data_IF_064279682591
#
_entry.id   IF_064279682591
#
_cell.length_a   1.000
_cell.length_b   1.000
_cell.length_c   1.000
_cell.angle_alpha   90.00
_cell.angle_beta   90.00
_cell.angle_gamma   90.00
#
_symmetry.space_group_name_H-M   'P 1'
#
loop_
_entity.id
_entity.type
_entity.pdbx_description
1 polymer ?
#
# COMPACT_ATOMS: atom_id res chain seq x y z
N UNK A 1 -28.32 3.75 -1.92
CA UNK A 1 -29.11 3.49 -3.33
C UNK A 1 -27.96 4.59 -4.43
N UNK A 2 -27.72 5.60 -4.25
CA UNK A 2 -26.73 6.79 -5.04
C UNK A 2 -25.30 6.17 -5.99
N UNK A 3 -24.90 5.71 -4.45
CA UNK A 3 -23.26 5.02 -4.98
C UNK A 3 -23.35 3.40 -5.83
N UNK A 4 -24.41 2.62 -5.89
CA UNK A 4 -24.52 1.57 -7.00
C UNK A 4 -25.02 2.19 -7.94
N UNK A 5 -25.87 3.08 -8.18
CA UNK A 5 -26.64 3.86 -9.94
C UNK A 5 -24.65 4.42 -10.03
N UNK A 6 -23.65 5.09 -9.33
CA UNK A 6 -23.06 5.84 -9.84
C UNK A 6 -22.33 4.64 -10.90
N UNK A 7 -21.92 3.52 -9.48
CA UNK A 7 -21.24 2.25 -9.93
C UNK A 7 -21.22 1.91 -11.47
N UNK A 8 -22.54 1.57 -11.86
CA UNK A 8 -23.50 1.41 -13.10
C UNK A 8 -22.60 2.54 -14.56
N UNK A 9 -22.97 3.29 -13.94
CA UNK A 9 -22.70 4.41 -15.22
C UNK A 9 -21.00 4.64 -15.64
N UNK A 10 -19.96 4.03 -14.17
CA UNK A 10 -18.56 4.32 -14.55
C UNK A 10 -17.67 2.77 -14.85
N UNK A 11 -16.79 3.66 -16.34
CA UNK A 11 -16.36 2.56 -16.65
C UNK A 11 -15.02 2.24 -16.25
N UNK A 12 -14.88 1.50 -15.17
CA UNK A 12 -14.28 0.48 -14.14
C UNK A 12 -12.81 -0.03 -15.19
N UNK A 13 -12.66 -0.64 -16.47
CA UNK A 13 -12.09 -1.11 -16.91
C UNK A 13 -11.19 0.32 -17.59
N UNK A 14 -11.35 1.36 -17.88
CA UNK A 14 -10.62 2.99 -18.24
C UNK A 14 -10.40 3.60 -16.69
N UNK A 15 -11.24 3.51 -15.67
CA UNK A 15 -10.30 3.82 -14.35
C UNK A 15 -8.99 3.44 -13.91
N UNK A 16 -9.14 1.69 -14.28
CA UNK A 16 -8.46 0.92 -13.99
C UNK A 16 -7.00 1.06 -14.77
N UNK A 17 -6.70 1.54 -16.24
CA UNK A 17 -5.92 1.76 -17.13
C UNK A 17 -5.38 2.68 -16.51
N UNK A 18 -6.53 3.75 -16.19
CA UNK A 18 -5.71 5.60 -16.08
C UNK A 18 -4.65 5.49 -14.45
N UNK A 19 -5.68 4.46 -13.54
CA UNK A 19 -4.86 4.74 -12.04
C UNK A 19 -3.61 3.76 -12.53
N UNK A 20 -3.28 2.67 -13.57
CA UNK A 20 -2.13 1.90 -13.40
C UNK A 20 -0.84 2.94 -14.28
N UNK A 21 -1.47 3.29 -15.05
CA UNK A 21 -0.26 3.96 -16.17
C UNK A 21 0.02 5.18 -15.03
N UNK A 22 -1.08 5.80 -14.43
CA UNK A 22 -0.81 6.78 -13.05
C UNK A 22 0.32 6.70 -12.47
N UNK A 23 0.01 5.75 -11.57
CA UNK A 23 0.85 5.34 -10.50
C UNK A 23 2.40 4.79 -11.11
N UNK A 24 2.37 4.45 -12.30
CA UNK A 24 4.00 4.19 -12.69
C UNK A 24 4.31 5.38 -13.24
N UNK A 25 3.73 6.71 -13.68
CA UNK A 25 4.31 7.91 -13.90
C UNK A 25 5.06 8.24 -12.59
N UNK A 26 3.94 8.46 -11.58
CA UNK A 26 4.27 8.80 -10.36
C UNK A 26 5.51 8.17 -9.54
N UNK A 27 5.69 6.64 -9.93
CA UNK A 27 6.83 6.29 -8.87
C UNK A 27 7.92 6.06 -9.80
N UNK A 28 7.86 6.60 -11.10
CA UNK A 28 9.01 6.84 -11.93
C UNK A 28 9.97 8.15 -11.80
N UNK A 29 9.09 9.25 -10.87
CA UNK A 29 9.98 10.46 -10.04
C UNK A 29 9.85 10.00 -9.02
N UNK A 30 9.68 9.09 -7.65
CA UNK A 30 10.50 8.27 -7.00
C UNK A 30 11.73 7.81 -7.19
N UNK A 31 11.89 7.18 -8.25
CA UNK A 31 13.13 6.03 -8.70
C UNK A 31 14.34 7.04 -9.15
N UNK A 32 13.78 8.43 -9.75
CA UNK A 32 14.73 9.71 -10.39
C UNK A 32 15.17 10.28 -8.79
N UNK A 33 14.33 10.46 -8.23
CA UNK A 33 14.80 10.89 -7.19
C UNK A 33 15.64 10.02 -5.99
N UNK A 34 15.66 9.17 -5.91
CA UNK A 34 16.31 7.97 -5.11
C UNK A 34 17.32 7.68 -5.79
N UNK A 35 17.60 7.62 -7.19
CA UNK A 35 18.66 7.57 -8.03
C UNK A 35 19.62 8.64 -8.14
N UNK A 36 19.13 10.31 -8.22
CA UNK A 36 20.09 11.18 -7.52
C UNK A 36 20.86 11.29 -6.20
N UNK A 37 19.78 10.75 -5.17
CA UNK A 37 20.16 10.97 -4.02
C UNK A 37 21.17 9.53 -3.80
N UNK A 38 21.19 8.49 -4.07
CA UNK A 38 22.23 7.61 -4.16
C UNK A 38 23.82 7.74 -5.20
N UNK A 39 23.58 8.93 -6.44
CA UNK A 39 25.03 8.95 -6.87
C UNK A 39 25.23 10.50 -6.20
N UNK A 40 24.62 11.00 -5.49
CA UNK A 40 25.09 12.31 -4.87
C UNK A 40 26.52 11.63 -4.37
N UNK A 41 27.58 12.52 -4.14
CA UNK A 41 29.21 12.17 -3.75
C UNK A 41 28.73 12.27 -2.08
N UNK A 42 29.24 11.55 -1.67
CA UNK A 42 29.06 11.50 -0.30
C UNK A 42 30.34 12.56 0.00
N UNK A 43 29.63 13.86 0.78
CA UNK A 43 30.59 15.28 1.31
C UNK A 43 31.44 13.92 2.46
N UNK A 44 32.80 13.70 2.23
CA UNK A 44 33.28 13.42 2.71
C UNK A 44 33.77 14.46 3.44
N UNK A 45 33.81 14.51 4.72
CA UNK A 45 34.57 15.30 5.57
C UNK A 45 35.99 14.37 5.17
N UNK A 46 36.59 15.44 4.73
CA UNK A 46 37.98 15.19 4.09
C UNK A 46 38.60 17.07 4.53
N UNK A 47 38.56 17.46 5.76
CA UNK A 47 39.54 18.57 6.23
C UNK A 47 40.64 17.80 6.87
N UNK A 48 41.82 17.91 5.75
CA UNK A 48 42.99 17.64 6.13
C UNK A 48 43.75 18.11 5.16
N UNK A 49 44.48 19.72 5.18
CA UNK A 49 45.70 20.11 5.55
C UNK A 49 45.77 21.41 4.27
N UNK A 50 46.62 22.14 4.95
CA UNK A 50 46.75 23.97 5.30
C UNK A 50 47.30 24.39 3.70
N UNK A 51 46.40 25.24 3.48
CA UNK A 51 47.70 26.59 3.07
C UNK A 51 47.01 28.02 4.02
N UNK A 52 47.99 28.85 4.01
CA UNK A 52 47.96 30.33 4.58
C UNK A 52 47.77 31.68 4.00
N UNK A 53 46.69 32.39 4.57
CA UNK A 53 46.62 33.82 3.78
C UNK A 53 46.86 34.31 2.44
N UNK A 54 45.51 34.95 2.50
CA UNK A 54 45.75 36.48 2.27
C UNK A 54 44.37 37.11 2.07
N UNK A 55 44.82 38.58 2.82
CA UNK A 55 43.63 39.39 3.14
C UNK A 55 42.66 40.15 2.19
N UNK A 56 41.59 40.27 1.97
CA UNK A 56 41.29 41.46 2.11
C UNK A 56 39.58 41.75 2.89
N UNK A 57 39.68 42.91 3.64
CA UNK A 57 39.08 43.93 4.28
C UNK A 57 37.31 44.08 3.60
N UNK A 58 35.90 44.15 4.14
CA UNK A 58 35.48 44.75 5.51
C UNK A 58 34.18 44.61 5.18
N UNK A 59 33.39 44.70 6.49
CA UNK A 59 32.35 45.59 6.89
C UNK A 59 31.58 45.23 8.04
N UNK A 60 31.85 46.28 9.32
CA UNK A 60 30.92 46.20 10.32
C UNK A 60 30.36 45.00 11.23
N UNK A 61 30.59 44.71 12.16
CA UNK A 61 29.87 44.16 13.08
C UNK A 61 29.84 44.94 14.46
N UNK A 62 28.58 45.52 14.75
CA UNK A 62 28.24 45.43 16.42
C UNK A 62 26.63 45.19 16.22
N UNK A 63 25.93 44.67 16.67
CA UNK A 63 25.75 44.07 18.44
C UNK A 63 25.26 43.30 18.84
N UNK A 64 24.97 42.24 19.36
CA UNK A 64 24.55 40.99 20.77
C UNK A 64 24.47 39.21 20.73
N UNK A 65 25.72 39.05 20.50
CA UNK A 65 25.75 37.79 21.28
C UNK A 65 24.61 37.87 22.87
N UNK A 66 24.09 36.46 22.66
CA UNK A 66 24.02 35.55 24.09
C UNK A 66 23.25 34.33 23.83
N UNK A 67 24.10 33.57 23.63
CA UNK A 67 23.75 31.89 24.52
C UNK A 67 22.85 30.99 23.01
N UNK A 68 23.46 30.55 22.70
CA UNK A 68 23.39 28.88 22.23
C UNK A 68 23.22 28.14 21.25
N UNK A 69 23.42 28.17 20.14
CA UNK A 69 23.20 27.02 19.24
C UNK A 69 24.53 26.79 18.09
N UNK A 70 24.91 25.48 18.40
CA UNK A 70 25.74 24.77 17.99
C UNK A 70 25.21 23.80 18.00
N UNK A 71 24.42 23.01 16.81
CA UNK A 71 24.13 22.06 16.37
C UNK A 71 22.69 21.84 15.30
N UNK A 72 22.52 22.64 14.58
CA UNK A 72 21.58 22.92 13.59
C UNK A 72 21.65 22.64 12.34
N UNK A 73 22.37 22.73 11.54
CA UNK A 73 22.88 22.48 10.10
C UNK A 73 22.62 21.31 9.50
N UNK A 74 23.22 19.99 10.13
CA UNK A 74 23.14 18.65 9.49
C UNK A 74 21.79 18.19 9.44
N UNK A 75 20.33 18.60 10.39
CA UNK A 75 19.48 17.50 10.10
C UNK A 75 18.20 18.43 9.10
N UNK A 76 18.14 19.24 8.55
CA UNK A 76 17.75 19.54 7.61
C UNK A 76 17.82 19.13 6.18
N UNK A 77 18.63 18.25 6.13
CA UNK A 77 18.97 17.69 4.41
C UNK A 77 18.24 16.88 3.87
N UNK A 78 17.34 15.41 4.55
CA UNK A 78 16.81 14.57 4.12
C UNK A 78 15.36 14.50 4.17
N UNK A 79 14.78 14.94 5.51
CA UNK A 79 13.52 15.33 5.86
C UNK A 79 12.95 16.11 4.90
N UNK A 80 13.49 17.26 4.32
CA UNK A 80 12.96 18.48 3.75
C UNK A 80 13.16 17.69 2.25
N UNK A 81 13.97 16.90 1.44
CA UNK A 81 14.23 16.18 0.17
C UNK A 81 12.80 15.27 0.27
N UNK A 82 12.62 14.78 1.21
CA UNK A 82 11.60 13.79 1.07
C UNK A 82 10.39 14.45 0.96
N UNK A 83 9.77 15.03 1.76
CA UNK A 83 8.83 16.30 1.86
C UNK A 83 8.41 16.62 0.37
N UNK A 84 9.46 17.16 -0.11
CA UNK A 84 9.32 17.94 -1.35
C UNK A 84 8.95 16.80 -2.72
N UNK A 85 9.78 15.63 -2.57
CA UNK A 85 8.94 14.38 -3.30
C UNK A 85 7.76 14.31 -2.84
N UNK A 86 7.48 13.51 -2.22
CA UNK A 86 6.03 13.48 -1.48
C UNK A 86 4.71 14.60 -2.11
N UNK A 87 5.58 16.14 -2.28
CA UNK A 87 4.20 17.35 -2.58
C UNK A 87 4.32 17.13 -3.97
N UNK A 88 5.38 16.63 -4.71
CA UNK A 88 5.53 16.89 -6.41
C UNK A 88 4.87 15.98 -6.85
N UNK A 89 4.92 14.48 -6.23
CA UNK A 89 4.36 13.37 -6.83
C UNK A 89 2.74 13.49 -6.47
N UNK A 90 2.62 14.22 -5.61
CA UNK A 90 1.20 14.07 -4.89
C UNK A 90 0.22 15.19 -6.13
N UNK A 91 1.14 16.20 -5.86
CA UNK A 91 0.63 17.61 -7.59
C UNK A 91 0.46 16.98 -8.82
N UNK A 92 1.15 15.70 -8.67
CA UNK A 92 1.22 15.45 -10.17
C UNK A 92 0.00 14.95 -10.45
N UNK A 93 -0.10 13.47 -9.56
CA UNK A 93 -1.17 12.52 -9.61
C UNK A 93 -2.89 13.72 -9.80
N UNK A 94 -2.62 14.37 -8.52
CA UNK A 94 -4.20 15.38 -8.73
C UNK A 94 -4.53 16.06 -9.10
N UNK A 95 -3.41 16.50 -10.40
CA UNK A 95 -3.72 17.63 -11.53
C UNK A 95 -4.12 16.69 -12.31
N UNK A 96 -3.33 15.50 -12.75
CA UNK A 96 -3.60 14.28 -13.64
C UNK A 96 -5.31 13.79 -13.15
N UNK A 97 -5.52 13.39 -12.05
CA UNK A 97 -6.94 13.17 -11.87
C UNK A 97 -7.90 13.76 -11.99
N UNK A 98 -7.60 14.83 -11.68
CA UNK A 98 -8.73 16.08 -12.04
C UNK A 98 -8.90 16.45 -13.25
N UNK A 99 -7.73 16.49 -14.68
CA UNK A 99 -8.02 16.39 -15.62
C UNK A 99 -9.39 15.43 -16.76
N UNK A 100 -8.89 14.10 -15.27
CA UNK A 100 -9.88 13.20 -16.79
C UNK A 100 -10.94 13.08 -15.80
N UNK A 101 -11.46 13.17 -14.41
CA UNK A 101 -12.08 13.13 -13.60
C UNK A 101 -12.86 14.16 -13.16
N UNK A 102 -12.80 15.31 -13.27
CA UNK A 102 -13.13 16.54 -12.66
C UNK A 102 -14.77 16.46 -11.43
N UNK A 103 -15.24 15.54 -11.64
CA UNK A 103 -16.44 15.63 -11.29
C UNK A 103 -16.56 14.42 -9.88
N UNK A 104 -14.78 13.82 -9.91
CA UNK A 104 -14.65 12.78 -8.46
C UNK A 104 -14.13 14.17 -7.57
N UNK A 105 -14.09 13.30 -6.02
CA UNK A 105 -13.37 13.90 -4.87
C UNK A 105 -12.02 13.12 -5.30
N UNK A 106 -11.11 14.14 -4.45
CA UNK A 106 -9.41 13.87 -3.94
C UNK A 106 -9.80 13.29 -2.67
N UNK A 107 -9.07 12.48 -2.50
CA UNK A 107 -8.64 12.61 -1.06
C UNK A 107 -6.95 11.82 -1.21
N UNK A 108 -5.79 12.51 -0.78
CA UNK A 108 -4.45 12.58 -0.28
C UNK A 108 -3.77 12.77 0.51
N UNK A 109 -2.64 11.95 0.90
CA UNK A 109 -2.34 12.12 2.26
C UNK A 109 -1.73 13.66 2.95
N UNK A 110 -0.91 14.10 1.48
CA UNK A 110 -0.27 15.50 2.36
C UNK A 110 -1.40 16.58 2.16
N UNK A 111 -2.00 16.82 1.24
CA UNK A 111 -3.01 17.66 1.42
C UNK A 111 -4.12 17.51 2.22
N UNK A 112 -4.47 16.64 2.96
CA UNK A 112 -5.22 16.27 4.41
C UNK A 112 -4.43 16.54 5.31
N UNK A 113 -2.99 16.27 5.40
CA UNK A 113 -2.10 16.38 6.50
C UNK A 113 -2.03 17.77 6.87
N UNK A 114 -2.20 18.59 5.64
CA UNK A 114 -2.01 20.15 5.87
C UNK A 114 -3.40 20.77 6.14
N UNK A 115 -4.77 19.72 6.65
CA UNK A 115 -6.09 20.01 6.85
C UNK A 115 -6.17 19.58 7.95
N UNK A 116 -7.01 20.38 9.27
CA UNK A 116 -6.93 20.47 10.43
C UNK A 116 -7.80 19.12 10.81
N UNK A 117 -8.73 18.95 9.52
CA UNK A 117 -9.96 17.56 10.25
C UNK A 117 -9.13 16.42 10.58
N UNK A 118 -9.80 15.37 11.28
CA UNK A 118 -9.48 14.20 11.65
C UNK A 118 -10.62 13.42 11.02
N UNK A 119 -11.95 14.01 10.37
CA UNK A 119 -13.43 13.38 10.60
C UNK A 119 -12.65 12.65 8.94
N UNK A 120 -13.53 11.27 9.09
CA UNK A 120 -13.80 10.60 7.96
C UNK A 120 -14.36 11.04 6.62
N UNK A 121 -13.02 11.09 5.18
CA UNK A 121 -13.31 11.99 4.95
C UNK A 121 -14.10 11.42 3.36
N UNK A 122 -14.27 10.43 2.82
CA UNK A 122 -14.82 9.42 1.99
C UNK A 122 -16.37 10.19 1.50
N UNK A 123 -16.80 10.68 0.76
CA UNK A 123 -18.02 10.97 0.64
C UNK A 123 -18.61 10.20 0.13
N UNK A 124 -20.40 9.99 0.05
CA UNK A 124 -21.34 9.06 -0.97
C UNK A 124 -20.74 9.49 -2.42
N UNK A 125 -19.87 10.36 -2.84
CA UNK A 125 -19.13 10.35 -4.42
C UNK A 125 -17.64 9.67 -4.65
N UNK A 126 -17.94 9.36 -5.95
CA UNK A 126 -16.61 8.31 -6.37
C UNK A 126 -14.98 9.09 -5.94
N UNK A 127 -14.67 8.77 -5.04
CA UNK A 127 -13.32 9.41 -4.65
C UNK A 127 -12.27 8.87 -4.88
N UNK A 128 -11.24 9.64 -5.57
CA UNK A 128 -9.60 9.06 -6.06
C UNK A 128 -8.98 9.00 -4.13
N UNK A 129 -8.39 7.77 -3.96
CA UNK A 129 -7.80 7.85 -2.66
C UNK A 129 -6.07 7.64 -3.08
N UNK A 130 -4.92 8.76 -2.49
CA UNK A 130 -4.23 8.48 -2.83
C UNK A 130 -3.00 8.76 -1.98
N UNK A 131 -1.51 7.90 -1.80
CA UNK A 131 -0.80 8.09 -0.91
C UNK A 131 0.48 8.12 -2.52
N UNK A 132 0.98 9.53 -2.43
CA UNK A 132 2.45 9.16 -3.11
C UNK A 132 3.34 8.78 -3.41
N UNK A 133 3.70 8.67 -1.70
CA UNK A 133 4.74 7.94 -1.45
C UNK A 133 4.46 6.86 -0.07
N UNK A 134 4.06 5.91 -0.07
CA UNK A 134 4.07 5.17 1.49
C UNK A 134 5.32 4.17 1.34
N UNK A 135 5.84 4.38 2.85
CA UNK A 135 7.04 4.33 2.80
C UNK A 135 8.36 5.15 3.34
N UNK A 136 7.62 6.33 3.29
CA UNK A 136 8.47 7.70 3.58
C UNK A 136 10.09 7.23 4.55
N UNK A 137 9.91 6.54 5.47
CA UNK A 137 10.66 6.71 6.26
C UNK A 137 11.97 5.62 5.36
N UNK A 138 11.48 4.79 4.71
CA UNK A 138 12.28 3.75 4.06
C UNK A 138 12.64 4.50 3.13
N UNK A 139 11.57 5.13 2.48
CA UNK A 139 12.85 6.25 0.93
C UNK A 139 13.76 7.25 1.67
N UNK A 140 13.51 7.98 3.04
CA UNK A 140 14.90 8.24 3.69
C UNK A 140 15.66 7.30 3.76
N UNK A 141 15.61 6.19 3.89
CA UNK A 141 17.00 5.47 4.17
C UNK A 141 17.43 5.03 2.74
N UNK A 142 16.95 4.95 1.61
CA UNK A 142 17.01 4.40 0.64
C UNK A 142 16.60 2.57 0.56
N UNK A 143 15.82 2.42 1.60
CA UNK A 143 15.40 0.62 2.15
C UNK A 143 14.38 0.62 0.64
N UNK A 144 14.24 -0.49 0.08
CA UNK A 144 13.79 -0.56 -1.67
C UNK A 144 12.10 -0.75 -1.40
N UNK A 145 11.41 -0.58 0.18
CA UNK A 145 10.16 -1.26 0.10
C UNK A 145 9.87 0.37 -0.35
N UNK A 146 9.04 0.84 -0.69
CA UNK A 146 8.53 2.12 -1.32
C UNK A 146 7.50 1.75 -2.22
N UNK A 147 6.26 2.57 -2.14
CA UNK A 147 5.69 2.54 -3.67
C UNK A 147 4.43 4.02 -3.58
N UNK A 148 3.80 4.26 -4.82
CA UNK A 148 2.74 4.90 -4.98
C UNK A 148 1.19 3.98 -4.69
N UNK A 149 0.34 4.52 -3.86
CA UNK A 149 -0.93 4.05 -3.76
C UNK A 149 -1.74 4.15 -4.51
N UNK A 150 -2.72 4.48 -5.49
CA UNK A 150 -4.03 4.96 -6.20
C UNK A 150 -4.76 3.88 -6.08
N UNK A 151 -6.14 4.36 -5.58
CA UNK A 151 -7.18 3.76 -5.43
C UNK A 151 -8.45 4.90 -5.49
N UNK A 152 -9.59 3.74 -5.74
CA UNK A 152 -10.86 4.69 -5.90
C UNK A 152 -11.71 3.87 -5.03
N UNK A 153 -12.32 4.62 -4.31
CA UNK A 153 -13.57 4.04 -3.80
C UNK A 153 -15.25 4.88 -4.03
N UNK A 154 -16.21 4.19 -3.87
CA UNK A 154 -17.35 4.59 -4.20
C UNK A 154 -18.51 3.93 -2.91
N UNK A 155 -18.46 5.45 -2.14
CA UNK A 155 -19.48 4.72 -0.79
C UNK A 155 -19.06 3.90 -0.15
N UNK A 156 -17.49 4.43 0.24
CA UNK A 156 -16.74 3.62 0.85
C UNK A 156 -15.87 2.25 0.74
N UNK A 157 -16.71 1.60 -0.43
CA UNK A 157 -16.17 0.27 -0.99
C UNK A 157 -14.80 0.94 -1.72
N UNK A 158 -13.38 0.12 -1.98
CA UNK A 158 -12.81 0.52 -2.69
C UNK A 158 -12.64 -0.77 -4.26
N UNK A 159 -12.99 0.05 -5.04
CA UNK A 159 -13.37 -0.72 -6.55
C UNK A 159 -12.51 -0.91 -7.59
N UNK A 160 -11.40 -0.37 -7.33
CA UNK A 160 -10.54 -0.18 -7.97
C UNK A 160 -9.01 0.26 -7.06
N UNK A 161 -7.74 -0.39 -7.67
CA UNK A 161 -6.49 0.23 -7.34
C UNK A 161 -5.30 -0.33 -7.69
N UNK A 162 -4.15 0.49 -7.89
CA UNK A 162 -3.02 0.60 -8.55
C UNK A 162 -2.34 0.70 -7.35
N UNK A 163 -1.12 -0.03 -6.88
CA UNK A 163 0.09 0.09 -5.86
C UNK A 163 1.28 -0.02 -7.03
N UNK A 164 2.32 0.65 -7.03
CA UNK A 164 3.36 0.44 -7.67
C UNK A 164 4.48 0.71 -7.38
N UNK A 165 5.34 -0.06 -7.09
CA UNK A 165 6.68 -0.33 -6.33
C UNK A 165 8.01 0.09 -7.02
N UNK A 166 8.62 1.17 -7.22
CA UNK A 166 9.73 1.50 -8.48
C UNK A 166 10.96 1.15 -7.78
N UNK A 167 11.03 0.49 -6.99
CA UNK A 167 12.53 0.10 -6.25
C UNK A 167 12.61 -1.97 -5.95
N UNK A 168 11.60 -2.33 -6.42
CA UNK A 168 11.57 -3.07 -5.89
C UNK A 168 11.38 -4.44 -7.56
N UNK A 169 11.37 -5.42 -7.78
CA UNK A 169 11.49 -6.43 -9.33
C UNK A 169 13.00 -6.52 -10.15
N UNK A 170 12.67 -7.18 -11.12
CA UNK A 170 14.15 -7.29 -12.20
C UNK A 170 14.06 -5.71 -12.26
N UNK A 171 15.65 -5.71 -12.60
CA UNK A 171 15.74 -4.50 -13.09
C UNK A 171 15.81 -3.33 -12.02
N UNK A 172 15.54 -4.02 -10.44
CA UNK A 172 15.76 -2.58 -9.28
C UNK A 172 16.90 -2.30 -8.73
N UNK A 173 18.07 -2.74 -9.58
CA UNK A 173 19.25 -1.81 -9.74
C UNK A 173 19.46 -0.23 -9.65
N UNK A 174 19.44 0.42 -9.05
CA UNK A 174 19.52 2.02 -9.40
C UNK A 174 20.22 2.03 -10.64
N UNK A 175 21.15 1.41 -11.09
CA UNK A 175 21.48 1.87 -12.50
C UNK A 175 19.98 2.77 -13.26
N UNK A 176 21.34 3.91 -14.28
CA UNK A 176 20.15 4.76 -15.39
C UNK A 176 20.67 4.21 -16.19
N UNK A 177 21.06 3.09 -16.35
CA UNK A 177 21.11 2.68 -18.16
C UNK A 177 19.98 1.29 -18.10
N UNK A 178 19.67 1.10 -17.13
CA UNK A 178 18.45 0.27 -17.02
C UNK A 178 17.03 0.92 -16.28
N UNK A 179 16.08 1.71 -17.03
CA UNK A 179 14.91 2.73 -16.99
C UNK A 179 14.04 1.83 -16.91
N UNK A 180 13.98 0.46 -16.60
CA UNK A 180 13.13 -0.76 -16.53
C UNK A 180 12.94 -1.54 -15.48
N UNK A 181 11.83 -1.33 -14.73
CA UNK A 181 12.08 -2.22 -13.07
C UNK A 181 10.26 -1.79 -12.34
N UNK A 182 10.67 -2.75 -11.32
CA UNK A 182 9.15 -2.00 -10.63
C UNK A 182 8.31 -3.27 -10.67
N UNK A 183 8.02 -3.62 -9.58
CA UNK A 183 6.33 -4.06 -9.36
C UNK A 183 5.39 -3.40 -9.39
N UNK A 184 4.47 -3.99 -10.14
CA UNK A 184 2.82 -3.20 -10.33
C UNK A 184 2.18 -4.28 -9.67
N UNK A 185 1.36 -3.60 -8.88
CA UNK A 185 0.21 -4.67 -8.49
C UNK A 185 -1.91 -4.09 -8.88
N UNK A 186 -2.62 -4.47 -9.33
CA UNK A 186 -3.65 -3.79 -9.61
C UNK A 186 -4.93 -4.30 -9.78
N UNK A 187 -6.01 -4.05 -9.44
CA UNK A 187 -7.28 -4.80 -9.53
C UNK A 187 -8.35 -4.06 -10.05
N UNK A 188 -9.38 -4.56 -10.01
CA UNK A 188 -10.82 -3.57 -10.74
C UNK A 188 -11.94 -4.68 -10.54
N UNK A 189 -13.25 -3.89 -9.64
CA UNK A 189 -14.13 -5.06 -8.87
C UNK A 189 -14.74 -5.97 -10.59
N UNK A 190 -14.95 -6.80 -10.28
CA UNK A 190 -15.27 -8.16 -11.32
C UNK A 190 -14.36 -8.12 -12.45
N UNK A 191 -12.70 -7.95 -12.41
CA UNK A 191 -11.99 -8.21 -13.02
C UNK A 191 -10.78 -8.93 -12.90
N UNK A 192 -11.02 -9.38 -11.54
CA UNK A 192 -9.74 -10.14 -10.70
C UNK A 192 -8.49 -9.15 -10.57
N UNK A 193 -7.63 -9.65 -9.54
CA UNK A 193 -6.36 -8.98 -9.49
C UNK A 193 -5.13 -9.53 -9.93
N UNK A 194 -4.03 -8.78 -10.22
CA UNK A 194 -2.76 -8.82 -10.83
C UNK A 194 -1.36 -8.11 -10.82
N UNK A 195 -0.37 -9.13 -10.76
CA UNK A 195 0.83 -8.36 -10.61
C UNK A 195 1.31 -8.13 -12.00
N UNK A 196 2.54 -7.37 -12.26
CA UNK A 196 2.66 -7.01 -13.62
C UNK A 196 4.03 -6.24 -13.94
N UNK A 197 5.10 -6.47 -14.25
CA UNK A 197 6.18 -5.63 -14.52
C UNK A 197 5.92 -4.49 -15.48
N UNK A 198 6.41 -3.65 -15.17
CA UNK A 198 6.29 -2.61 -16.65
C UNK A 198 7.47 -2.88 -17.32
N UNK A 199 8.00 -3.65 -18.71
CA UNK A 199 8.07 -3.44 -19.73
C UNK A 199 8.44 -2.88 -20.82
N UNK A 200 9.52 -2.12 -21.14
CA UNK A 200 9.49 -1.39 -22.57
C UNK A 200 10.04 -2.34 -23.97
N UNK A 201 9.79 -3.57 -23.65
CA UNK A 201 10.58 -4.58 -24.84
C UNK A 201 9.38 -4.47 -26.25
N UNK A 202 7.73 -4.94 -25.94
CA UNK A 202 7.16 -4.65 -26.75
C UNK A 202 5.43 -4.00 -26.46
N UNK A 203 5.89 -2.67 -27.69
CA UNK A 203 5.08 -1.13 -27.79
C UNK A 203 3.72 -1.72 -27.73
N UNK A 204 3.00 -2.79 -28.23
CA UNK A 204 1.33 -2.72 -28.70
C UNK A 204 0.18 -3.88 -28.59
N UNK A 205 0.59 -4.46 -27.33
CA UNK A 205 -0.80 -5.26 -27.10
C UNK A 205 -0.69 -5.12 -25.22
N UNK A 206 -2.38 -4.38 -26.04
CA UNK A 206 -3.16 -4.25 -24.71
C UNK A 206 -3.33 -6.09 -23.78
N UNK A 207 -3.05 -6.06 -22.40
CA UNK A 207 -3.41 -7.21 -21.58
C UNK A 207 -4.56 -7.84 -22.09
N UNK A 208 -5.24 -7.39 -23.10
CA UNK A 208 -7.30 -8.15 -23.12
C UNK A 208 -6.95 -8.42 -24.67
N UNK A 209 -5.28 -8.30 -25.26
CA UNK A 209 -5.67 -8.75 -26.72
C UNK A 209 -4.96 -9.90 -27.13
N UNK A 210 -3.51 -9.62 -25.99
CA UNK A 210 -2.64 -11.27 -25.42
C UNK A 210 -3.62 -12.34 -25.26
N UNK A 211 -4.83 -11.89 -24.00
CA UNK A 211 -5.62 -12.95 -23.50
C UNK A 211 -6.81 -13.68 -25.03
N UNK A 212 -7.19 -12.72 -25.68
CA UNK A 212 -8.07 -13.51 -26.68
C UNK A 212 -7.08 -14.06 -28.20
N UNK A 213 -5.49 -13.87 -28.13
CA UNK A 213 -5.50 -14.57 -28.84
C UNK A 213 -4.40 -15.68 -28.20
N UNK A 214 -4.20 -16.32 -27.12
CA UNK A 214 -3.52 -17.18 -26.45
C UNK A 214 -4.78 -17.43 -25.43
N UNK A 215 -5.92 -17.62 -25.22
CA UNK A 215 -7.04 -18.59 -24.37
C UNK A 215 -8.25 -19.16 -25.66
N UNK A 216 -8.35 -18.53 -26.42
CA UNK A 216 -9.37 -19.52 -27.13
C UNK A 216 -8.42 -20.16 -28.42
N UNK A 217 -8.71 -21.44 -28.19
CA UNK A 217 -8.31 -22.23 -29.73
C UNK A 217 -9.07 -22.02 -31.01
N UNK A 218 -8.63 -22.02 -32.16
CA UNK A 218 -9.27 -22.35 -33.28
C UNK A 218 -9.14 -21.36 -34.30
N UNK A 219 -8.31 -20.96 -35.10
CA UNK A 219 -8.06 -20.92 -36.56
C UNK A 219 -8.78 -18.95 -36.79
N UNK A 220 -7.70 -18.52 -37.48
CA UNK A 220 -7.96 -17.06 -38.07
C UNK A 220 -8.95 -17.20 -39.24
N UNK A 221 -9.20 -15.91 -39.58
CA UNK A 221 -9.08 -15.33 -40.90
C UNK A 221 -8.61 -14.07 -40.91
N UNK A 222 -7.83 -14.06 -42.57
CA UNK A 222 -6.92 -13.19 -42.86
C UNK A 222 -7.53 -11.56 -43.16
N UNK A 223 -6.41 -10.95 -43.01
CA UNK A 223 -6.28 -9.15 -43.61
C UNK A 223 -7.84 -8.13 -43.63
N UNK A 224 -6.94 -7.03 -43.41
CA UNK A 224 -7.10 -5.40 -43.55
C UNK A 224 -8.15 -5.27 -42.86
N UNK A 225 -7.55 -4.27 -41.43
CA UNK A 225 -7.88 -2.89 -42.14
C UNK A 225 -6.83 -2.04 -40.95
N UNK A 226 -5.97 -1.49 -41.47
CA UNK A 226 -4.81 -0.59 -40.74
C UNK A 226 -5.57 0.64 -41.08
N UNK A 227 -6.48 1.41 -40.35
CA UNK A 227 -7.02 2.68 -40.57
C UNK A 227 -8.24 3.03 -39.99
N UNK A 228 -8.03 3.45 -38.23
CA UNK A 228 -8.49 3.85 -37.35
C UNK A 228 -7.39 4.56 -36.58
N UNK A 229 -6.66 5.76 -36.89
CA UNK A 229 -5.75 6.50 -35.94
C UNK A 229 -6.50 8.03 -36.30
N UNK A 230 -7.59 8.06 -35.77
CA UNK A 230 -7.94 9.72 -35.94
C UNK A 230 -9.42 9.23 -35.06
N UNK A 231 -9.39 9.71 -33.70
CA UNK A 231 -10.31 9.97 -33.03
C UNK A 231 -10.19 11.47 -32.75
N UNK A 232 -11.89 11.82 -32.87
CA UNK A 232 -12.09 13.37 -32.75
C UNK A 232 -11.90 13.67 -31.44
N UNK A 233 -11.60 15.06 -31.31
CA UNK A 233 -11.16 15.28 -30.01
C UNK A 233 -9.34 15.90 -29.62
N UNK A 234 -9.02 15.48 -30.40
CA UNK A 234 -7.13 16.50 -30.54
C UNK A 234 -6.32 16.29 -29.20
N UNK A 235 -6.58 15.88 -28.24
CA UNK A 235 -5.97 15.32 -27.36
C UNK A 235 -5.27 13.66 -27.31
N UNK A 236 -3.66 14.03 -27.36
CA UNK A 236 -3.27 12.88 -27.38
C UNK A 236 -3.37 11.32 -26.70
N UNK A 237 -4.14 10.44 -26.98
CA UNK A 237 -4.38 9.47 -25.73
C UNK A 237 -2.96 9.13 -25.00
N UNK A 238 -3.46 8.63 -23.99
CA UNK A 238 -2.46 8.52 -22.91
C UNK A 238 -2.00 6.82 -23.24
N UNK A 239 -0.46 7.09 -23.32
CA UNK A 239 0.67 6.01 -23.87
C UNK A 239 0.31 4.74 -23.12
N UNK A 240 -0.58 3.68 -23.82
CA UNK A 240 -0.62 1.88 -23.41
C UNK A 240 0.85 1.42 -22.79
N UNK A 241 1.18 1.96 -21.60
CA UNK A 241 2.50 0.67 -21.46
C UNK A 241 2.23 -0.79 -21.21
N UNK A 242 3.33 -1.23 -22.33
CA UNK A 242 2.92 -3.11 -22.08
C UNK A 242 3.24 -3.36 -21.15
N UNK A 243 1.92 -3.17 -20.28
CA UNK A 243 1.80 -4.01 -18.96
C UNK A 243 2.20 -5.82 -19.17
N UNK A 244 3.04 -6.70 -18.55
CA UNK A 244 3.25 -7.53 -18.58
C UNK A 244 2.13 -8.35 -17.43
N UNK A 245 1.21 -8.89 -17.55
CA UNK A 245 0.28 -8.95 -16.11
C UNK A 245 0.19 -10.39 -15.87
N UNK A 246 0.02 -10.90 -14.97
CA UNK A 246 0.36 -12.30 -14.25
C UNK A 246 -1.00 -11.97 -13.40
N UNK A 247 -1.94 -13.15 -13.63
CA UNK A 247 -2.69 -13.28 -12.18
C UNK A 247 -2.25 -13.43 -10.62
N UNK A 248 -2.65 -12.79 -9.78
CA UNK A 248 -1.78 -12.87 -8.38
C UNK A 248 -2.21 -14.12 -7.53
N UNK A 249 -2.94 -14.77 -8.17
CA UNK A 249 -3.40 -16.30 -7.10
C UNK A 249 -1.55 -17.30 -8.09
N UNK A 250 -1.00 -17.73 -6.68
CA UNK A 250 0.01 -18.05 -6.47
C UNK A 250 -0.42 -19.38 -6.15
N UNK A 251 -0.48 -20.69 -7.21
CA UNK A 251 -0.74 -21.98 -6.55
C UNK A 251 -0.41 -22.71 -5.61
N UNK A 252 0.97 -22.52 -5.25
CA UNK A 252 1.91 -23.21 -4.39
C UNK A 252 2.02 -22.48 -3.10
N UNK A 253 1.61 -21.30 -2.61
CA UNK A 253 1.33 -21.50 -0.94
C UNK A 253 0.58 -22.62 -0.29
N UNK A 254 1.28 -22.86 0.99
CA UNK A 254 0.95 -24.23 2.23
C UNK A 254 -0.46 -23.98 2.37
N UNK A 255 -0.79 -25.57 2.18
CA UNK A 255 -2.47 -25.28 2.73
C UNK A 255 -2.21 -24.73 4.21
N UNK A 256 -3.25 -24.07 4.72
CA UNK A 256 -3.81 -23.90 6.22
C UNK A 256 -4.51 -24.81 6.99
N UNK A 257 -3.16 -25.49 7.69
CA UNK A 257 -3.57 -26.72 8.21
C UNK A 257 -4.75 -26.37 9.74
N UNK A 258 -5.64 -27.44 10.08
CA UNK A 258 -6.63 -27.15 11.11
C UNK A 258 -6.27 -25.60 12.40
N UNK A 259 -7.37 -25.18 12.68
CA UNK A 259 -7.86 -24.55 13.31
C UNK A 259 -7.01 -23.67 14.27
N UNK A 260 -5.87 -23.70 13.80
CA UNK A 260 -4.14 -23.08 14.88
C UNK A 260 -3.84 -21.87 13.45
N UNK A 261 -2.68 -20.71 13.80
CA UNK A 261 -2.00 -19.97 13.40
C UNK A 261 -0.39 -20.57 13.01
N UNK A 262 -0.23 -21.78 13.43
CA UNK A 262 0.82 -22.75 13.31
C UNK A 262 1.32 -22.78 11.75
N UNK A 263 2.30 -22.19 11.32
CA UNK A 263 2.63 -22.49 10.10
C UNK A 263 2.20 -20.86 9.40
N UNK A 264 1.96 -20.02 9.89
CA UNK A 264 1.13 -18.72 8.90
C UNK A 264 2.05 -18.15 9.30
N UNK A 265 2.74 -17.15 8.42
CA UNK A 265 3.25 -16.34 8.51
C UNK A 265 2.26 -14.88 8.30
N UNK A 266 2.96 -13.95 9.62
CA UNK A 266 1.82 -12.43 9.28
C UNK A 266 3.29 -11.44 9.27
N UNK A 267 1.82 -10.09 8.53
CA UNK A 267 2.99 -8.93 8.30
C UNK A 267 2.42 -7.62 9.26
N UNK A 268 3.10 -7.03 9.69
CA UNK A 268 2.71 -6.03 10.66
C UNK A 268 4.06 -4.89 10.99
N UNK A 269 3.14 -3.50 11.29
CA UNK A 269 4.06 -2.60 11.41
C UNK A 269 4.10 -2.11 12.71
N UNK A 270 5.33 -1.53 13.47
CA UNK A 270 5.24 -1.07 14.25
C UNK A 270 4.47 0.09 14.65
N UNK A 271 3.98 0.93 13.70
CA UNK A 271 3.29 2.15 14.07
C UNK A 271 4.31 3.53 14.17
N UNK A 272 3.53 4.46 14.40
CA UNK A 272 4.43 6.14 14.77
C UNK A 272 4.31 6.46 16.21
N UNK A 273 3.45 5.81 17.34
CA UNK A 273 3.29 5.86 18.06
C UNK A 273 4.47 5.30 19.23
N UNK A 274 4.96 6.55 19.98
CA UNK A 274 6.21 6.49 20.76
C UNK A 274 5.75 6.63 22.24
N UNK A 275 4.71 6.61 23.04
CA UNK A 275 4.21 6.68 24.19
C UNK A 275 4.75 4.94 25.07
N UNK A 276 5.06 5.64 26.17
CA UNK A 276 6.16 5.13 27.14
C UNK A 276 4.82 3.69 27.40
N UNK A 277 5.35 2.45 28.22
CA UNK A 277 4.68 1.25 28.63
C UNK A 277 3.46 1.60 29.43
N UNK A 278 3.97 2.59 30.12
CA UNK A 278 2.93 3.61 31.22
C UNK A 278 1.77 3.94 30.97
N UNK A 279 1.46 4.36 30.02
CA UNK A 279 0.75 5.14 29.29
C UNK A 279 -1.07 4.00 28.81
N UNK A 280 -1.50 3.95 29.07
CA UNK A 280 -2.52 2.82 28.79
C UNK A 280 -3.03 3.50 27.00
N UNK A 281 -3.05 4.18 26.95
CA UNK A 281 -2.98 4.99 25.46
C UNK A 281 -2.08 4.42 24.16
N UNK A 282 -0.67 3.84 25.38
CA UNK A 282 -0.11 3.42 23.91
C UNK A 282 -0.38 2.31 23.19
N UNK A 283 -0.38 2.67 21.82
CA UNK A 283 -0.56 1.58 21.01
C UNK A 283 0.76 0.88 20.52
N UNK A 284 1.76 1.45 20.45
CA UNK A 284 3.47 0.90 20.76
C UNK A 284 3.20 -0.68 21.18
N UNK A 285 2.92 -0.20 23.17
CA UNK A 285 2.79 -1.36 23.95
C UNK A 285 1.66 -2.44 23.36
N UNK A 286 0.76 -2.16 22.63
CA UNK A 286 -0.74 -2.54 22.27
C UNK A 286 -0.18 -3.77 21.49
N UNK A 287 0.52 -2.84 20.63
CA UNK A 287 0.84 -3.86 19.51
C UNK A 287 2.32 -4.99 19.76
N UNK A 288 3.14 -4.71 20.58
CA UNK A 288 4.16 -5.08 21.19
C UNK A 288 3.55 -6.53 22.02
N UNK A 289 2.93 -6.10 22.61
CA UNK A 289 1.89 -7.52 23.86
C UNK A 289 1.55 -8.83 22.70
N UNK A 290 1.07 -7.81 21.31
CA UNK A 290 -0.33 -8.75 20.46
C UNK A 290 0.90 -9.12 19.92
N UNK A 291 1.95 -9.25 19.57
CA UNK A 291 3.16 -9.53 19.15
C UNK A 291 4.07 -10.27 19.79
N UNK A 292 3.91 -10.55 20.82
CA UNK A 292 4.03 -11.11 22.17
C UNK A 292 3.28 -12.85 21.88
N UNK A 293 2.34 -12.06 22.06
CA UNK A 293 1.06 -13.27 22.06
C UNK A 293 1.34 -13.93 21.04
N UNK A 294 1.60 -13.57 19.93
CA UNK A 294 1.83 -14.23 18.10
C UNK A 294 2.56 -14.91 18.22
N UNK A 295 3.80 -14.14 18.48
CA UNK A 295 5.59 -15.08 18.22
C UNK A 295 5.23 -16.46 19.65
N UNK A 296 4.27 -16.57 20.58
CA UNK A 296 4.59 -17.40 22.13
C UNK A 296 3.35 -18.29 22.00
N UNK A 297 3.43 -19.19 22.17
CA UNK A 297 2.14 -19.78 22.48
C UNK A 297 1.88 -19.94 23.92
N UNK A 298 0.65 -19.46 24.36
CA UNK A 298 0.33 -19.56 25.64
C UNK A 298 0.28 -21.11 26.38
N UNK A 299 0.21 -22.24 26.04
CA UNK A 299 0.13 -23.18 26.26
C UNK A 299 0.37 -24.30 25.20
N UNK A 300 1.37 -25.67 25.70
CA UNK A 300 1.80 -26.37 24.90
C UNK A 300 0.72 -27.42 24.14
N UNK A 301 1.57 -27.33 22.92
CA UNK A 301 0.56 -28.14 22.06
C UNK A 301 0.10 -29.68 22.73
N UNK A 302 -0.85 -30.25 21.84
CA UNK A 302 -0.83 -31.92 22.11
C UNK A 302 -0.28 -32.72 22.00
N UNK A 303 1.04 -32.68 21.96
CA UNK A 303 2.49 -33.18 22.04
C UNK A 303 3.15 -32.33 22.87
N UNK A 304 2.52 -31.53 24.36
CA UNK A 304 3.70 -31.36 25.04
C UNK A 304 4.56 -30.50 24.17
N UNK A 305 4.57 -29.85 23.17
CA UNK A 305 5.73 -29.13 22.98
C UNK A 305 5.27 -27.37 22.59
N UNK A 306 6.18 -26.53 23.56
CA UNK A 306 6.00 -25.23 23.44
C UNK A 306 6.59 -24.52 22.21
N UNK A 307 5.78 -23.68 21.74
CA UNK A 307 6.55 -23.11 20.07
C UNK A 307 5.92 -21.53 19.94
N UNK A 308 5.83 -21.17 18.91
CA UNK A 308 5.20 -19.85 18.35
C UNK A 308 3.26 -20.13 17.97
N UNK A 309 2.59 -18.99 17.94
CA UNK A 309 1.53 -19.70 17.35
C UNK A 309 1.44 -19.37 16.20
N UNK A 310 2.32 -18.27 15.22
CA UNK A 310 2.84 -18.07 13.97
C UNK A 310 4.15 -18.50 13.77
N UNK A 311 4.30 -18.81 12.05
CA UNK A 311 5.72 -19.04 11.99
C UNK A 311 6.79 -18.08 12.17
N UNK A 312 6.43 -16.51 11.62
CA UNK A 312 6.80 -15.43 12.39
C UNK A 312 6.24 -14.60 11.35
N UNK A 313 7.03 -12.92 12.30
CA UNK A 313 6.38 -12.08 11.91
C UNK A 313 7.29 -10.98 10.84
N UNK A 314 6.57 -10.03 9.80
CA UNK A 314 7.60 -9.17 8.90
C UNK A 314 7.23 -7.99 9.38
N UNK A 315 7.64 -6.96 8.89
CA UNK A 315 7.41 -5.75 9.19
C UNK A 315 8.50 -4.97 7.81
N UNK A 316 7.52 -4.32 6.51
CA UNK A 316 8.12 -3.71 5.37
C UNK A 316 8.48 -2.69 5.34
N UNK A 317 7.80 -1.71 6.35
CA UNK A 317 7.38 -0.55 6.52
C UNK A 317 6.38 0.05 5.53
N UNK A 318 5.79 -0.13 4.75
CA UNK A 318 4.81 0.42 3.88
C UNK A 318 3.42 -0.69 4.17
N UNK A 319 2.49 -0.02 4.70
CA UNK A 319 1.20 -0.83 4.51
C UNK A 319 0.68 -1.11 3.21
N UNK A 320 0.53 -0.21 2.36
CA UNK A 320 -0.26 -0.86 0.72
C UNK A 320 0.78 -2.33 0.47
N UNK A 321 1.98 -1.91 0.50
CA UNK A 321 3.18 -3.53 0.04
C UNK A 321 2.48 -4.54 1.23
N UNK A 322 2.87 -4.64 2.37
CA UNK A 322 1.81 -5.52 3.18
C UNK A 322 0.77 -6.44 2.40
N UNK A 323 -0.43 -5.24 2.33
CA UNK A 323 -1.80 -5.89 2.00
C UNK A 323 -1.54 -6.21 0.27
N UNK A 324 -0.74 -6.10 -0.71
CA UNK A 324 -0.39 -6.97 -2.32
C UNK A 324 0.33 -8.14 -1.79
N UNK A 325 1.29 -8.18 -0.45
CA UNK A 325 2.03 -9.11 -0.07
C UNK A 325 0.54 -10.31 0.30
N UNK A 326 -0.16 -10.03 1.15
CA UNK A 326 -1.30 -10.67 1.69
C UNK A 326 -2.12 -11.27 0.35
N UNK A 327 -2.65 -10.19 -0.38
CA UNK A 327 -3.64 -10.38 -2.11
C UNK A 327 -2.69 -11.52 -2.28
N UNK A 328 -1.13 -11.20 -2.80
CA UNK A 328 -0.21 -12.47 -3.21
C UNK A 328 -0.33 -13.96 -2.65
N UNK A 329 -0.27 -13.84 -1.51
CA UNK A 329 -0.27 -15.12 -0.58
C UNK A 329 1.48 -15.36 -0.15
N UNK A 330 2.10 -14.19 -0.52
CA UNK A 330 3.47 -14.18 0.43
C UNK A 330 3.41 -14.13 1.89
N UNK A 331 2.14 -13.24 2.35
CA UNK A 331 2.28 -13.86 3.84
C UNK A 331 0.61 -13.66 3.29
N UNK A 332 0.09 -14.76 4.61
CA UNK A 332 -1.17 -15.32 5.42
C UNK A 332 -1.88 -14.36 6.00
N UNK A 333 -1.44 -13.51 6.38
CA UNK A 333 -2.13 -12.38 7.50
C UNK A 333 -1.46 -11.18 7.61
N UNK A 334 -2.36 -10.04 7.25
CA UNK A 334 -1.91 -8.48 7.31
C UNK A 334 -2.70 -8.28 9.00
N UNK A 335 -1.96 -7.76 10.06
CA UNK A 335 -3.11 -7.12 11.04
C UNK A 335 -1.92 -5.69 11.54
N UNK A 336 -2.81 -4.60 10.98
CA UNK A 336 -2.20 -3.68 11.12
C UNK A 336 -3.30 -2.69 11.84
N UNK A 337 -3.18 -1.23 12.84
CA UNK A 337 -3.81 -0.93 13.04
C UNK A 337 -2.83 0.91 13.02
N UNK A 338 -3.42 2.02 12.43
CA UNK A 338 -3.06 3.28 12.18
C UNK A 338 -3.05 3.93 10.94
N UNK A 339 -3.30 2.33 10.09
CA UNK A 339 -3.44 3.23 8.64
C UNK A 339 -4.21 4.32 8.46
N UNK A 340 -4.11 5.06 7.26
CA UNK A 340 -5.49 5.66 7.08
C UNK A 340 -6.07 5.16 5.67
N UNK A 341 -7.30 6.07 4.89
CA UNK A 341 -7.46 5.18 3.51
C UNK A 341 -7.11 5.23 2.57
N UNK A 342 -5.81 6.25 2.25
CA UNK A 342 -4.81 6.26 1.38
C UNK A 342 -3.67 5.06 1.35
N UNK A 343 -3.52 4.82 2.50
CA UNK A 343 -2.72 3.51 2.87
C UNK A 343 -3.22 1.97 2.81
N UNK A 344 -4.63 1.81 2.58
CA UNK A 344 -4.79 0.61 2.52
C UNK A 344 -6.25 0.85 1.57
N UNK A 345 -6.91 1.79 0.52
CA UNK A 345 -7.90 1.47 -1.05
C UNK A 345 -7.40 0.90 -1.44
N UNK A 346 -6.61 1.09 -2.41
CA UNK A 346 -5.68 0.37 -3.38
C UNK A 346 -5.53 -1.32 -3.04
N UNK A 347 -4.68 -1.73 -2.03
CA UNK A 347 -4.45 -2.61 -1.38
C UNK A 347 -5.44 -3.35 -1.18
N UNK A 348 -7.06 -2.93 -0.64
CA UNK A 348 -7.77 -3.91 -0.27
C UNK A 348 -9.02 -3.85 -1.50
N UNK A 349 -8.83 -2.99 -2.20
CA UNK A 349 -9.14 -3.12 -3.77
C UNK A 349 -8.56 -4.53 -4.36
N UNK A 350 -7.57 -4.75 -4.47
CA UNK A 350 -6.51 -5.40 -4.68
C UNK A 350 -6.71 -6.72 -3.89
N UNK A 351 -6.93 -7.05 -2.45
CA UNK A 351 -7.19 -8.05 -1.65
C UNK A 351 -8.56 -8.55 -2.28
N UNK A 352 -9.84 -7.90 -1.94
CA UNK A 352 -11.19 -8.30 -2.67
C UNK A 352 -10.79 -8.94 -3.76
N UNK A 353 -10.28 -8.46 -5.00
CA UNK A 353 -10.31 -8.77 -6.22
C UNK A 353 -9.49 -10.54 -6.01
N UNK A 354 -8.41 -10.65 -5.28
CA UNK A 354 -7.80 -11.64 -5.62
C UNK A 354 -8.72 -12.82 -4.23
N UNK A 355 -10.20 -12.31 -4.04
CA UNK A 355 -10.62 -13.17 -2.98
C UNK A 355 -10.50 -13.73 -1.35
N UNK A 356 -9.59 -12.24 -0.95
CA UNK A 356 -9.03 -12.48 0.27
C UNK A 356 -10.43 -12.10 1.24
N UNK A 357 -9.98 -11.65 2.57
CA UNK A 357 -11.47 -11.24 3.80
C UNK A 357 -10.02 -9.80 4.51
N UNK A 358 -11.11 -9.06 4.67
CA UNK A 358 -10.79 -7.82 5.82
C UNK A 358 -11.57 -7.32 6.66
N UNK A 359 -11.39 -7.28 7.68
CA UNK A 359 -12.23 -7.15 8.86
C UNK A 359 -11.72 -6.84 10.04
N UNK A 360 -12.49 -5.81 11.08
CA UNK A 360 -11.68 -5.10 12.05
C UNK A 360 -10.45 -5.51 12.73
N UNK A 361 -9.32 -4.84 12.59
CA UNK A 361 -8.06 -5.43 13.41
C UNK A 361 -8.49 -5.57 14.92
N UNK A 362 -9.66 -5.15 15.43
CA UNK A 362 -9.47 -5.40 17.04
C UNK A 362 -10.49 -6.75 17.04
N UNK A 363 -10.50 -7.66 18.24
CA UNK A 363 -11.41 -8.70 18.62
C UNK A 363 -12.39 -7.92 18.91
N UNK A 364 -13.68 -8.68 18.72
CA UNK A 364 -15.14 -7.90 19.18
C UNK A 364 -15.23 -8.13 20.70
N UNK A 365 -16.29 -7.80 21.34
CA UNK A 365 -16.69 -7.98 22.12
C UNK A 365 -16.57 -9.64 22.80
N UNK A 366 -16.00 -10.35 24.26
CA UNK A 366 -16.19 -11.44 24.42
C UNK A 366 -17.81 -11.87 24.10
N UNK A 367 -18.67 -10.98 24.06
CA UNK A 367 -20.13 -12.04 24.33
C UNK A 367 -20.80 -11.70 23.27
N UNK A 368 -19.89 -11.09 21.57
CA UNK A 368 -20.59 -10.79 20.71
C UNK A 368 -20.66 -12.00 19.84
N UNK A 369 -21.48 -12.07 18.91
CA UNK A 369 -22.42 -13.26 17.87
C UNK A 369 -20.74 -13.45 17.29
N UNK A 370 -20.03 -12.65 16.68
CA UNK A 370 -19.07 -12.82 15.83
C UNK A 370 -17.90 -14.00 16.02
N UNK A 371 -17.90 -14.48 17.41
CA UNK A 371 -17.37 -15.47 17.68
C UNK A 371 -17.77 -16.94 17.59
N UNK A 372 -18.98 -16.83 16.92
CA UNK A 372 -19.56 -18.06 16.62
C UNK A 372 -19.18 -18.33 15.35
N UNK A 373 -18.54 -19.76 14.76
CA UNK A 373 -18.27 -19.87 13.26
C UNK A 373 -19.15 -20.06 12.43
N UNK A 374 -20.58 -20.11 12.58
CA UNK A 374 -21.55 -19.78 11.87
C UNK A 374 -22.18 -18.26 11.60
N UNK A 375 -21.84 -17.69 12.17
CA UNK A 375 -22.05 -16.14 11.89
C UNK A 375 -20.89 -15.65 10.87
N UNK A 376 -20.91 -14.65 9.89
CA UNK A 376 -20.06 -14.28 8.95
C UNK A 376 -19.40 -13.18 9.67
N UNK A 377 -18.40 -12.77 8.99
CA UNK A 377 -17.37 -11.52 9.47
C UNK A 377 -17.88 -10.20 8.80
N UNK A 378 -18.25 -9.15 9.55
CA UNK A 378 -18.78 -8.32 8.49
C UNK A 378 -17.66 -7.49 7.38
N UNK A 379 -17.17 -7.00 6.56
CA UNK A 379 -16.41 -6.45 6.05
C UNK A 379 -15.65 -5.00 6.87
N UNK A 380 -14.58 -4.90 7.39
CA UNK A 380 -13.95 -3.84 8.13
C UNK A 380 -14.08 -2.16 7.36
N UNK A 381 -14.53 -0.92 7.99
CA UNK A 381 -14.78 0.13 7.37
C UNK A 381 -13.42 0.50 6.65
N UNK A 382 -13.47 1.08 5.57
CA UNK A 382 -12.51 2.04 4.67
C UNK A 382 -12.26 2.86 5.46
N UNK A 383 -12.66 3.87 6.59
CA UNK A 383 -12.00 4.84 7.59
C UNK A 383 -11.45 4.11 8.60
N UNK A 384 -11.66 2.85 9.01
CA UNK A 384 -11.28 1.54 10.52
C UNK A 384 -10.43 1.91 10.85
N UNK A 385 -9.31 2.31 10.11
CA UNK A 385 -7.86 2.41 11.09
C UNK A 385 -7.13 1.35 11.93
N UNK A 386 -8.38 0.29 11.32
CA UNK A 386 -7.71 -0.81 11.81
C UNK A 386 -8.07 -2.20 11.06
N UNK A 387 -7.64 -2.95 10.80
CA UNK A 387 -7.42 -3.76 9.48
C UNK A 387 -7.16 -5.21 10.05
N UNK A 388 -7.88 -6.16 9.75
CA UNK A 388 -7.34 -7.52 10.05
C UNK A 388 -7.84 -8.10 8.40
N UNK A 389 -6.64 -8.81 7.38
CA UNK A 389 -7.13 -9.14 6.41
C UNK A 389 -6.12 -10.34 6.19
N UNK A 390 -6.72 -11.36 5.75
CA UNK A 390 -6.51 -12.97 5.68
C UNK A 390 -6.25 -12.86 3.92
N UNK A 391 -5.29 -13.40 3.33
CA UNK A 391 -5.10 -14.01 1.83
C UNK A 391 -6.05 -14.93 1.37
N UNK A 392 -6.26 -14.86 0.21
CA UNK A 392 -7.23 -16.10 -0.92
C UNK A 392 -6.48 -17.37 -0.35
N UNK A 393 -7.42 -18.73 -0.32
CA UNK A 393 -7.34 -19.88 0.71
C UNK A 393 -8.05 -20.79 -0.63
N UNK A 394 -7.65 -21.51 -1.21
CA UNK A 394 -8.01 -22.71 -1.73
C UNK A 394 -7.60 -23.88 -0.96
N UNK A 395 -8.69 -24.10 -0.07
CA UNK A 395 -8.52 -25.58 0.63
C UNK A 395 -9.55 -26.58 0.15
N UNK A 396 -9.36 -28.21 -0.08
CA UNK A 396 -10.28 -28.94 -1.13
C UNK A 396 -11.74 -29.36 0.29
N UNK A 397 -11.58 -28.64 1.00
CA UNK A 397 -12.71 -29.42 1.95
C UNK A 397 -13.16 -28.08 2.97
N UNK A 398 -13.17 -27.26 2.65
CA UNK A 398 -13.79 -26.03 3.12
C UNK A 398 -14.05 -25.18 2.53
N UNK A 399 -14.68 -23.91 2.44
CA UNK A 399 -14.87 -22.87 1.02
C UNK A 399 -13.67 -21.84 1.57
N UNK A 400 -13.34 -21.05 1.09
CA UNK A 400 -12.08 -20.00 1.18
C UNK A 400 -12.68 -18.91 1.93
N UNK A 401 -14.28 -18.26 2.46
CA UNK A 401 -14.65 -17.67 3.44
C UNK A 401 -14.35 -18.50 5.04
N UNK A 402 -14.74 -19.41 5.10
CA UNK A 402 -14.77 -20.01 6.48
C UNK A 402 -13.59 -20.30 6.62
N UNK A 403 -12.50 -20.94 5.87
CA UNK A 403 -11.18 -21.02 6.12
C UNK A 403 -10.76 -19.58 6.54
N UNK A 404 -10.92 -18.70 6.02
CA UNK A 404 -10.70 -17.20 5.75
C UNK A 404 -10.50 -16.58 7.72
N UNK A 405 -12.52 -16.67 7.92
CA UNK A 405 -12.98 -16.15 8.95
C UNK A 405 -12.66 -17.29 10.63
N UNK A 406 -12.34 -18.61 10.32
CA UNK A 406 -11.67 -19.18 11.59
C UNK A 406 -9.97 -18.83 11.83
N UNK A 407 -9.33 -18.44 10.42
CA UNK A 407 -7.85 -17.50 10.96
C UNK A 407 -8.11 -16.33 11.48
N UNK A 408 -9.00 -15.29 11.18
CA UNK A 408 -9.40 -14.44 11.46
C UNK A 408 -9.86 -14.40 13.19
N UNK A 409 -10.91 -14.88 13.55
CA UNK A 409 -10.98 -15.54 14.79
C UNK A 409 -9.87 -16.27 15.62
N UNK A 410 -9.03 -16.88 14.98
CA UNK A 410 -7.82 -17.72 15.79
C UNK A 410 -6.71 -16.12 16.30
N UNK A 411 -6.63 -15.41 15.09
CA UNK A 411 -5.94 -14.11 15.21
C UNK A 411 -6.01 -13.46 16.33
N UNK A 412 -7.60 -13.40 16.70
CA UNK A 412 -8.18 -12.17 18.05
C UNK A 412 -8.28 -12.47 19.31
N UNK A 413 -8.39 -14.29 18.93
CA UNK A 413 -8.23 -14.87 20.65
C UNK A 413 -6.18 -14.23 20.92
N UNK A 414 -5.70 -14.30 20.18
CA UNK A 414 -3.89 -13.96 20.07
C UNK A 414 -3.89 -12.80 20.71
N UNK A 415 -4.70 -11.69 20.33
CA UNK A 415 -4.63 -9.74 20.39
C UNK A 415 -4.30 -9.45 21.40
N UNK A 416 -3.90 -8.08 22.20
CA UNK A 416 -4.10 -7.72 23.19
C UNK A 416 -5.52 -7.50 23.38
N UNK A 417 -5.89 -7.74 24.61
CA UNK A 417 -7.57 -7.77 25.14
C UNK A 417 -7.85 -6.50 25.24
N UNK A 418 -7.20 -5.17 25.16
CA UNK A 418 -7.95 -4.15 25.34
C UNK A 418 -7.70 -3.33 23.37
N UNK A 419 -7.68 -3.78 22.76
CA UNK A 419 -7.31 -3.73 21.51
C UNK A 419 -6.21 -2.76 20.98
N UNK A 420 -6.38 -2.04 19.84
CA UNK A 420 -5.95 -1.19 19.53
C UNK A 420 -6.82 0.76 19.62
N UNK A 421 -5.72 1.57 19.96
CA UNK A 421 -6.70 2.63 20.16
C UNK A 421 -6.87 3.80 18.73
N UNK A 422 -7.72 3.29 18.24
CA UNK A 422 -7.81 4.26 16.57
C UNK A 422 -8.68 4.53 15.96
N UNK A 423 -10.09 4.46 16.90
CA UNK A 423 -11.00 4.91 16.72
C UNK A 423 -11.26 6.40 16.15
N UNK A 424 -11.97 6.61 14.97
CA UNK A 424 -12.83 8.08 14.68
C UNK A 424 -14.07 8.16 14.81
N UNK A 425 -14.34 9.57 14.83
CA UNK A 425 -15.47 9.75 15.18
C UNK A 425 -16.12 9.72 13.86
N UNK A 426 -17.72 9.34 13.55
CA UNK A 426 -18.50 8.88 12.49
C UNK A 426 -18.14 7.60 11.58
N UNK A 427 -17.37 6.49 12.12
CA UNK A 427 -16.78 5.24 11.79
C UNK A 427 -17.28 4.62 12.76
N UNK A 428 -18.29 3.17 11.75
CA UNK A 428 -19.07 2.42 12.19
C UNK A 428 -18.39 1.27 12.82
N UNK A 429 -18.04 0.74 14.03
CA UNK A 429 -17.02 -0.04 13.96
C UNK A 429 -17.88 -1.84 14.92
N UNK A 430 -17.85 -2.84 14.02
CA UNK A 430 -18.09 -4.22 14.75
C UNK A 430 -18.14 -4.44 16.03
N UNK A 431 -19.57 -4.82 16.55
CA UNK A 431 -19.60 -4.72 18.14
C UNK A 431 -19.20 -6.64 18.20
#
# INVERSE_FOLDING_TARGET
MAGQELLRGLDLEAAHDFATQLAVRAGAMLRENAWKRACAPHLSSSASSADPISHDQSYAAEKLHENGALNTREKDSSVDVVTDIDLSVERFVVEEIRKVYPGFDVLAEEAYAAGGSKRYACSELPTWIVDPLDGTVNFTHLFPTVCVSIGLAIGNEPVCGAIYAPLMGAGANLDPVSHLGGMLWSACKGHGAFQSTPDRRHPQTSTLQWLKANIVGSTMPSTADSKRTAGLDGHPRPLRLPINSAPLLRTSSPQIASSTLKGLLLISEWGKDRRPPSDPQSNLTRKANTFWNLTKRSTADEAGQQGGEVHGIRSLGSAALDLVYCASGSVDIMWEGGCWEWDVCAGLAILAEAGGLWTDGNAPSPASALWREDTPLPRGSLGGRRFLCIRPEATPNESTRLAQERIARAVWRNLHHGGLQYEREGVVYPS
#
